data_IF_021819263634
#
_entry.id   IF_021819263634
#
_cell.length_a   1.000
_cell.length_b   1.000
_cell.length_c   1.000
_cell.angle_alpha   90.00
_cell.angle_beta   90.00
_cell.angle_gamma   90.00
#
_symmetry.space_group_name_H-M   'P 1'
#
loop_
_entity.id
_entity.type
_entity.pdbx_description
1 polymer ?
#
# COMPACT_ATOMS: atom_id res chain seq x y z
N UNK A 1 -60.26 50.00 -21.24
CA UNK A 1 -58.73 50.09 -20.66
C UNK A 1 -58.12 48.93 -20.11
N UNK A 2 -58.82 48.34 -19.08
CA UNK A 2 -58.45 47.54 -17.61
C UNK A 2 -58.48 45.82 -18.69
N UNK A 3 -58.72 45.73 -19.39
CA UNK A 3 -59.03 44.31 -20.84
C UNK A 3 -57.65 44.13 -21.81
N UNK A 4 -57.05 44.97 -21.75
CA UNK A 4 -55.73 44.89 -22.49
C UNK A 4 -54.23 44.37 -21.86
N UNK A 5 -54.57 45.18 -20.81
CA UNK A 5 -53.30 44.52 -19.87
C UNK A 5 -53.58 43.54 -19.18
N UNK A 6 -54.29 42.84 -19.37
CA UNK A 6 -54.71 41.65 -18.61
C UNK A 6 -54.35 40.46 -20.02
N UNK A 7 -54.37 40.73 -20.69
CA UNK A 7 -53.74 39.80 -22.38
C UNK A 7 -52.60 39.48 -22.30
N UNK A 8 -52.40 41.03 -22.42
CA UNK A 8 -50.63 41.23 -22.36
C UNK A 8 -49.83 40.48 -21.55
N UNK A 9 -50.38 40.48 -20.27
CA UNK A 9 -49.85 39.85 -19.04
C UNK A 9 -49.62 38.21 -19.39
N UNK A 10 -51.28 37.39 -19.65
CA UNK A 10 -51.29 35.55 -19.93
C UNK A 10 -50.02 35.67 -21.74
N UNK A 11 -50.40 36.32 -22.06
CA UNK A 11 -49.32 36.29 -23.59
C UNK A 11 -47.70 36.36 -23.38
N UNK A 12 -47.10 37.24 -22.12
CA UNK A 12 -45.90 37.23 -21.78
C UNK A 12 -45.81 36.12 -20.60
N UNK A 13 -46.64 35.83 -20.08
CA UNK A 13 -46.76 34.83 -19.21
C UNK A 13 -46.58 33.28 -19.86
N UNK A 14 -47.27 33.23 -20.90
CA UNK A 14 -47.14 32.29 -21.90
C UNK A 14 -45.47 31.88 -22.80
N UNK A 15 -45.30 33.16 -23.14
CA UNK A 15 -43.93 32.95 -23.44
C UNK A 15 -42.57 32.85 -22.96
N UNK A 16 -42.51 33.21 -21.46
CA UNK A 16 -41.37 32.82 -20.52
C UNK A 16 -41.66 31.77 -20.12
N UNK A 17 -43.03 30.64 -20.02
CA UNK A 17 -43.19 29.55 -20.00
C UNK A 17 -42.37 28.49 -21.49
N UNK A 18 -43.37 28.99 -22.13
CA UNK A 18 -41.99 28.32 -23.66
C UNK A 18 -41.01 28.36 -23.99
N UNK A 19 -40.12 29.71 -23.63
CA UNK A 19 -38.61 29.66 -23.14
C UNK A 19 -37.88 29.38 -22.46
N UNK A 20 -38.74 28.89 -21.07
CA UNK A 20 -38.27 27.80 -20.43
C UNK A 20 -38.39 26.49 -20.39
N UNK A 21 -39.15 26.21 -21.48
CA UNK A 21 -39.75 25.07 -21.47
C UNK A 21 -38.59 24.52 -22.54
N UNK A 22 -38.01 25.58 -23.45
CA UNK A 22 -36.99 25.12 -24.46
C UNK A 22 -35.67 25.02 -24.07
N UNK A 23 -35.22 25.94 -22.87
CA UNK A 23 -34.27 26.06 -22.56
C UNK A 23 -33.90 24.34 -21.57
N UNK A 24 -34.85 23.82 -20.80
CA UNK A 24 -35.08 22.68 -20.23
C UNK A 24 -34.96 21.78 -21.39
N UNK A 25 -35.19 21.74 -22.71
CA UNK A 25 -35.49 20.72 -23.04
C UNK A 25 -33.53 20.68 -24.35
N UNK A 26 -32.93 22.31 -24.38
CA UNK A 26 -31.89 21.98 -24.77
C UNK A 26 -30.78 21.54 -24.03
N UNK A 27 -31.40 21.56 -22.56
CA UNK A 27 -30.23 20.68 -21.06
C UNK A 27 -30.40 19.38 -21.68
N UNK A 28 -31.53 19.05 -21.71
CA UNK A 28 -31.21 17.36 -22.32
C UNK A 28 -30.26 17.05 -23.13
N UNK A 29 -30.20 17.43 -24.52
CA UNK A 29 -29.73 17.66 -25.63
C UNK A 29 -28.23 17.55 -25.58
N UNK A 30 -27.90 18.54 -24.35
CA UNK A 30 -26.24 18.58 -23.81
C UNK A 30 -25.81 17.07 -22.88
N UNK A 31 -26.36 16.13 -23.45
CA UNK A 31 -25.81 14.62 -23.27
C UNK A 31 -23.98 14.89 -23.51
N UNK A 32 -23.97 14.49 -22.01
CA UNK A 32 -22.11 14.27 -21.83
C UNK A 32 -21.65 13.00 -23.34
N UNK A 33 -21.24 13.09 -23.88
CA UNK A 33 -20.27 11.65 -24.15
C UNK A 33 -20.02 10.95 -23.49
N UNK A 34 -20.41 10.26 -22.68
CA UNK A 34 -19.58 9.54 -21.20
C UNK A 34 -19.71 7.76 -22.01
N UNK A 35 -19.91 7.76 -23.43
CA UNK A 35 -19.85 6.43 -24.29
C UNK A 35 -17.68 7.11 -24.73
N UNK A 36 -16.91 6.61 -23.89
CA UNK A 36 -16.16 6.75 -24.25
C UNK A 36 -15.86 5.45 -25.22
N UNK A 37 -15.03 5.93 -26.50
CA UNK A 37 -15.42 5.07 -28.01
C UNK A 37 -14.54 3.68 -26.96
N UNK A 38 -14.61 2.36 -27.12
CA UNK A 38 -13.91 0.84 -26.99
C UNK A 38 -12.62 1.02 -27.57
N UNK A 39 -12.35 1.75 -28.47
CA UNK A 39 -10.96 1.81 -29.56
C UNK A 39 -10.12 2.98 -28.21
N UNK A 40 -10.91 4.20 -27.96
CA UNK A 40 -10.31 5.10 -26.41
C UNK A 40 -9.63 4.50 -25.55
N UNK A 41 -10.23 3.44 -25.28
CA UNK A 41 -10.06 2.39 -24.00
C UNK A 41 -9.00 1.33 -24.26
N UNK A 42 -8.70 1.16 -25.39
CA UNK A 42 -7.56 0.33 -25.57
C UNK A 42 -6.20 1.61 -26.18
N UNK A 43 -6.33 2.32 -26.03
CA UNK A 43 -5.19 2.78 -26.46
C UNK A 43 -4.41 2.74 -25.03
N UNK A 44 -2.71 3.03 -25.39
CA UNK A 44 -2.10 2.67 -24.09
C UNK A 44 -2.17 4.53 -23.85
N UNK A 45 -2.06 4.21 -22.34
CA UNK A 45 -1.72 5.62 -21.85
C UNK A 45 -0.60 6.25 -22.48
N UNK A 46 -1.03 7.39 -23.13
CA UNK A 46 0.69 8.35 -23.95
C UNK A 46 1.12 9.10 -22.77
N UNK A 47 2.40 8.27 -22.96
CA UNK A 47 3.42 9.38 -21.93
C UNK A 47 3.21 10.86 -21.83
N UNK A 48 3.68 11.59 -20.96
CA UNK A 48 3.59 13.16 -21.10
C UNK A 48 4.71 13.71 -21.88
N UNK A 49 4.93 14.79 -22.58
CA UNK A 49 5.81 15.17 -23.22
C UNK A 49 6.79 15.33 -22.58
N UNK A 50 6.79 15.19 -21.35
CA UNK A 50 8.01 15.41 -20.18
C UNK A 50 8.67 14.44 -20.31
N UNK A 51 8.38 13.37 -20.09
CA UNK A 51 8.50 11.55 -19.29
C UNK A 51 9.12 11.19 -20.75
N UNK A 52 8.61 11.94 -22.33
CA UNK A 52 9.10 11.23 -23.78
C UNK A 52 10.64 11.89 -23.80
N UNK A 53 10.53 13.09 -23.12
CA UNK A 53 11.88 13.78 -23.67
C UNK A 53 13.15 13.13 -22.94
N UNK A 54 12.76 12.83 -21.44
CA UNK A 54 13.50 12.34 -20.54
C UNK A 54 14.02 10.81 -20.79
N UNK A 55 12.84 10.38 -21.39
CA UNK A 55 13.35 8.70 -22.13
C UNK A 55 14.38 8.87 -23.07
N UNK A 56 14.02 9.84 -24.04
CA UNK A 56 14.62 10.32 -25.32
C UNK A 56 15.96 10.55 -25.05
N UNK A 57 16.72 11.55 -24.22
CA UNK A 57 17.60 11.94 -23.39
C UNK A 57 18.56 10.85 -22.48
N UNK A 58 18.09 9.87 -22.02
CA UNK A 58 18.68 8.57 -21.28
C UNK A 58 18.69 7.81 -22.49
N UNK A 59 17.93 7.49 -23.47
CA UNK A 59 18.34 6.54 -24.75
C UNK A 59 19.94 7.11 -25.70
N UNK A 60 19.83 8.55 -25.72
CA UNK A 60 20.81 9.60 -26.46
C UNK A 60 22.15 9.33 -25.67
N UNK A 61 22.08 9.47 -24.61
CA UNK A 61 22.75 10.11 -23.42
C UNK A 61 23.93 9.11 -22.67
N UNK A 62 23.04 7.81 -22.51
CA UNK A 62 23.62 6.34 -22.17
C UNK A 62 23.79 5.42 -23.17
N UNK A 63 23.41 5.65 -24.10
CA UNK A 63 22.98 4.53 -25.52
C UNK A 63 21.56 3.75 -24.72
N UNK A 64 21.58 2.44 -25.32
CA UNK A 64 20.40 2.06 -25.69
C UNK A 64 20.26 0.92 -24.12
N UNK A 65 20.52 1.66 -22.99
CA UNK A 65 20.66 1.34 -21.83
C UNK A 65 18.86 1.26 -20.92
N UNK A 66 18.12 0.04 -20.87
CA UNK A 66 16.83 0.54 -20.24
C UNK A 66 16.99 0.31 -18.44
N UNK A 67 16.47 1.36 -17.96
CA UNK A 67 16.47 1.59 -16.45
C UNK A 67 16.14 0.68 -15.55
N UNK A 68 17.07 0.30 -14.61
CA UNK A 68 16.49 -0.71 -13.83
C UNK A 68 15.28 -0.57 -12.75
N UNK A 69 14.06 -1.61 -12.95
CA UNK A 69 12.98 -1.58 -11.84
C UNK A 69 13.69 -2.00 -11.00
N UNK A 70 13.68 -0.96 -9.30
CA UNK A 70 13.45 -1.63 -8.37
C UNK A 70 12.67 -3.28 -7.86
N UNK A 71 13.30 -4.16 -6.97
CA UNK A 71 12.57 -5.09 -6.82
C UNK A 71 11.67 -4.66 -5.49
N UNK A 72 11.31 -3.68 -5.53
CA UNK A 72 9.98 -3.65 -4.63
C UNK A 72 8.73 -3.39 -5.68
N UNK A 73 7.62 -4.40 -5.30
CA UNK A 73 6.66 -4.46 -6.04
C UNK A 73 5.56 -3.03 -5.55
N UNK A 74 5.68 -2.25 -4.46
CA UNK A 74 5.02 -1.52 -3.90
C UNK A 74 5.26 -0.07 -4.85
N UNK A 75 6.47 -0.01 -5.12
CA UNK A 75 7.36 0.98 -5.43
C UNK A 75 8.52 0.63 -6.89
N UNK A 76 7.25 0.51 -8.24
CA UNK A 76 8.34 -0.37 -8.90
C UNK A 76 9.09 1.04 -10.08
N UNK A 77 8.73 1.88 -9.65
CA UNK A 77 9.35 2.97 -10.51
C UNK A 77 10.86 3.06 -11.15
N UNK A 78 11.10 2.77 -12.20
CA UNK A 78 12.96 2.75 -12.86
C UNK A 78 13.33 4.58 -12.71
N UNK A 79 12.46 5.51 -13.07
CA UNK A 79 13.27 7.10 -13.06
C UNK A 79 12.31 7.61 -11.91
N UNK A 80 13.27 8.23 -10.72
CA UNK A 80 12.39 9.46 -9.96
C UNK A 80 12.99 11.01 -10.30
N UNK A 81 12.20 11.58 -10.04
CA UNK A 81 12.34 13.25 -10.49
C UNK A 81 12.23 13.60 -8.97
N UNK A 82 12.80 14.81 -9.24
CA UNK A 82 12.88 15.61 -7.63
C UNK A 82 13.78 16.74 -7.81
N UNK A 83 13.99 17.91 -6.70
CA UNK A 83 14.60 18.88 -6.64
C UNK A 83 15.57 18.04 -5.74
N UNK A 84 16.98 18.12 -5.98
CA UNK A 84 18.05 17.37 -5.47
C UNK A 84 19.09 18.12 -4.98
N UNK A 85 19.00 19.89 -5.46
CA UNK A 85 20.34 20.86 -5.66
C UNK A 85 19.22 22.42 -5.17
N UNK A 86 17.93 22.28 -4.94
CA UNK A 86 17.26 23.10 -4.47
C UNK A 86 16.84 24.46 -5.04
N UNK A 87 17.12 23.98 -6.45
CA UNK A 87 17.11 25.11 -7.48
C UNK A 87 15.73 25.42 -7.84
N UNK A 88 14.47 24.79 -7.54
CA UNK A 88 13.29 24.61 -8.07
C UNK A 88 13.24 24.20 -9.01
N UNK A 89 14.25 23.08 -9.70
CA UNK A 89 13.54 22.36 -11.05
C UNK A 89 14.19 21.05 -10.69
N UNK A 90 13.30 19.87 -11.05
CA UNK A 90 13.67 18.59 -10.51
C UNK A 90 14.88 18.02 -11.60
N UNK A 91 15.33 17.03 -10.86
CA UNK A 91 16.45 16.35 -11.33
C UNK A 91 16.01 14.72 -11.71
N UNK A 92 16.24 14.07 -12.84
CA UNK A 92 16.19 12.80 -12.81
C UNK A 92 17.40 11.55 -12.50
N UNK A 93 16.73 11.02 -12.04
CA UNK A 93 17.50 9.57 -11.71
C UNK A 93 17.44 8.35 -11.77
N UNK A 94 17.99 7.21 -12.45
CA UNK A 94 18.01 6.19 -12.69
C UNK A 94 19.39 5.51 -12.31
N UNK A 95 18.86 4.19 -12.36
CA UNK A 95 19.80 3.32 -11.96
C UNK A 95 19.55 2.10 -13.56
N UNK A 96 20.91 1.86 -13.83
CA UNK A 96 21.28 0.81 -15.15
C UNK A 96 22.05 -0.03 -15.00
N UNK A 97 22.12 -1.51 -16.34
CA UNK A 97 22.88 -2.56 -15.60
C UNK A 97 24.02 -1.94 -17.07
N UNK A 98 25.25 -2.26 -16.83
CA UNK A 98 26.21 -2.82 -18.00
C UNK A 98 26.61 -4.32 -17.61
N UNK A 99 26.31 -5.65 -18.36
CA UNK A 99 26.38 -6.81 -17.48
C UNK A 99 27.94 -7.28 -17.98
N UNK A 100 28.81 -6.33 -19.13
CA UNK A 100 30.17 -6.93 -19.18
C UNK A 100 30.86 -5.87 -18.33
N UNK A 101 30.88 -5.46 -17.02
CA UNK A 101 31.44 -4.33 -16.64
C UNK A 101 31.65 -4.78 -15.03
N UNK A 102 32.62 -4.74 -14.39
CA UNK A 102 33.07 -5.36 -12.83
C UNK A 102 32.00 -4.57 -11.91
N UNK A 103 31.38 -3.81 -12.34
CA UNK A 103 30.71 -3.01 -11.36
C UNK A 103 29.63 -3.12 -12.49
N UNK A 104 27.92 -4.24 -12.59
CA UNK A 104 26.71 -3.97 -13.03
C UNK A 104 25.89 -2.82 -12.78
N UNK A 105 25.92 -2.25 -11.88
CA UNK A 105 24.81 -1.53 -11.31
C UNK A 105 25.45 0.10 -11.49
N UNK A 106 24.69 0.73 -12.12
CA UNK A 106 25.21 2.08 -12.47
C UNK A 106 24.74 3.39 -12.22
N UNK A 107 24.08 4.44 -11.20
CA UNK A 107 23.30 5.33 -11.45
C UNK A 107 23.50 6.77 -12.52
N UNK A 108 22.74 7.33 -13.29
CA UNK A 108 22.63 8.38 -13.56
C UNK A 108 21.80 9.69 -13.32
N UNK A 109 22.24 10.54 -13.27
CA UNK A 109 21.64 12.01 -13.11
C UNK A 109 21.76 12.75 -13.89
N UNK A 110 20.31 13.45 -14.54
CA UNK A 110 19.93 14.30 -15.40
C UNK A 110 19.27 15.56 -14.74
N UNK A 111 20.24 16.66 -15.46
CA UNK A 111 19.33 18.15 -15.10
C UNK A 111 18.67 18.63 -16.34
N UNK A 112 16.90 19.29 -16.08
CA UNK A 112 16.19 19.94 -16.87
C UNK A 112 17.18 21.41 -17.19
N UNK A 113 17.60 21.52 -18.33
CA UNK A 113 17.78 23.01 -18.56
C UNK A 113 16.56 23.88 -19.66
N UNK A 114 15.84 23.45 -19.22
CA UNK A 114 14.88 24.46 -19.93
C UNK A 114 13.79 23.47 -20.73
N UNK A 115 13.49 22.09 -20.23
CA UNK A 115 12.55 21.26 -21.45
C UNK A 115 14.01 20.17 -22.02
N UNK A 116 15.01 20.82 -21.94
CA UNK A 116 16.49 19.80 -21.99
C UNK A 116 16.83 18.59 -21.23
N UNK A 117 16.76 17.58 -21.11
CA UNK A 117 17.25 16.71 -20.14
C UNK A 117 18.96 16.40 -20.57
N UNK A 118 19.53 16.76 -19.82
CA UNK A 118 21.41 17.07 -19.65
C UNK A 118 22.14 15.93 -18.60
N UNK A 119 22.84 14.73 -19.15
CA UNK A 119 23.27 14.08 -18.38
C UNK A 119 24.35 14.92 -17.48
N UNK A 120 24.43 15.11 -15.85
CA UNK A 120 25.24 15.56 -15.93
C UNK A 120 26.30 14.62 -15.03
N UNK A 121 25.93 13.46 -14.12
CA UNK A 121 27.17 12.77 -14.09
C UNK A 121 26.13 11.20 -14.11
N UNK A 122 27.52 10.35 -14.32
CA UNK A 122 26.77 8.78 -13.87
C UNK A 122 28.38 8.24 -12.64
N UNK A 123 27.43 7.64 -11.38
CA UNK A 123 28.11 6.75 -10.70
C UNK A 123 28.14 5.47 -10.37
N UNK A 124 28.37 4.61 -9.71
CA UNK A 124 28.76 3.56 -9.13
C UNK A 124 27.73 3.12 -8.17
N UNK A 125 26.86 1.94 -8.48
CA UNK A 125 25.91 1.10 -7.26
C UNK A 125 26.74 0.01 -6.85
N UNK A 126 25.47 -0.72 -6.04
CA UNK A 126 26.31 -1.82 -5.92
C UNK A 126 25.55 -3.17 -6.10
N UNK A 127 26.58 -4.32 -6.09
CA UNK A 127 25.49 -5.92 -6.06
C UNK A 127 25.01 -6.06 -7.74
N UNK A 128 24.10 -7.11 -7.96
CA UNK A 128 23.68 -7.62 -8.75
C UNK A 128 22.04 -7.36 -8.83
N UNK A 129 21.38 -6.80 -8.12
CA UNK A 129 19.87 -6.39 -7.99
C UNK A 129 19.86 -5.18 -7.01
N UNK A 130 18.58 -4.00 -7.83
CA UNK A 130 18.28 -3.45 -7.36
C UNK A 130 17.12 -3.29 -6.41
N UNK A 131 17.08 -3.50 -5.09
CA UNK A 131 16.08 -4.00 -4.26
C UNK A 131 15.08 -2.59 -3.96
N UNK A 132 15.77 -1.17 -3.72
CA UNK A 132 14.80 -0.42 -3.09
C UNK A 132 15.20 1.02 -4.22
N UNK A 133 14.50 1.77 -4.41
CA UNK A 133 15.25 3.42 -4.76
C UNK A 133 13.85 4.07 -4.74
N UNK A 134 14.87 5.02 -3.40
CA UNK A 134 13.60 6.28 -3.06
C UNK A 134 14.51 7.88 -3.17
N UNK A 135 13.92 8.80 -3.52
CA UNK A 135 14.18 10.18 -3.02
C UNK A 135 13.86 10.98 -2.00
N UNK A 136 14.44 10.89 -1.12
CA UNK A 136 13.86 11.64 0.53
C UNK A 136 14.99 12.32 1.35
N UNK A 137 14.41 13.49 1.36
CA UNK A 137 15.56 14.27 2.83
C UNK A 137 15.83 14.04 3.52
N UNK A 138 16.81 13.16 4.05
CA UNK A 138 17.24 12.48 4.85
C UNK A 138 18.35 13.20 5.57
N UNK A 139 19.45 14.12 5.18
CA UNK A 139 19.83 15.40 5.43
C UNK A 139 19.50 16.39 6.14
N UNK A 140 17.60 16.67 5.82
CA UNK A 140 17.10 18.11 6.47
C UNK A 140 17.38 18.95 6.21
N UNK A 141 18.31 19.38 5.11
CA UNK A 141 19.04 20.31 4.29
C UNK A 141 17.20 21.14 3.46
N UNK A 142 16.45 20.16 3.00
CA UNK A 142 15.54 20.95 2.13
C UNK A 142 16.21 20.20 0.83
N UNK A 143 17.19 19.56 0.70
CA UNK A 143 17.13 19.03 -0.85
C UNK A 143 16.86 17.61 -0.70
N UNK A 144 16.50 16.56 -1.72
CA UNK A 144 15.90 15.32 -1.69
C UNK A 144 17.94 14.69 -1.86
N UNK A 145 17.68 13.44 -0.85
CA UNK A 145 18.77 12.42 -1.02
C UNK A 145 18.41 11.48 -1.98
N UNK A 146 19.73 10.57 -2.18
CA UNK A 146 18.98 9.41 -3.09
C UNK A 146 19.88 8.49 -2.04
N UNK A 147 18.11 7.45 -1.94
CA UNK A 147 17.97 6.46 -0.93
C UNK A 147 18.09 5.04 -1.40
N UNK A 148 18.94 3.87 -2.45
CA UNK A 148 19.40 3.00 -2.88
C UNK A 148 19.62 1.31 -1.90
N UNK A 149 18.72 0.87 -2.34
CA UNK A 149 19.35 -0.71 -1.88
C UNK A 149 19.21 -1.87 -2.51
N UNK A 150 20.72 -2.35 -2.19
CA UNK A 150 20.88 -3.30 -3.87
C UNK A 150 20.89 -5.02 -2.61
N UNK A 151 21.45 -6.13 -3.58
CA UNK A 151 21.76 -7.20 -3.52
C UNK A 151 22.56 -7.65 -4.30
N UNK A 152 23.04 -8.73 -3.62
CA UNK A 152 24.10 -9.70 -4.35
C UNK A 152 23.02 -10.72 -5.89
N UNK A 153 21.74 -10.76 -5.33
CA UNK A 153 20.64 -11.60 -6.01
C UNK A 153 21.03 -13.44 -5.12
N UNK A 154 22.19 -13.54 -5.32
CA UNK A 154 22.49 -15.24 -4.59
C UNK A 154 21.43 -14.98 -3.23
N UNK A 155 20.44 -16.01 -2.90
CA UNK A 155 19.64 -16.27 -1.76
C UNK A 155 20.43 -17.16 -1.07
N UNK A 156 21.63 -16.83 -0.52
CA UNK A 156 22.24 -17.47 0.67
C UNK A 156 21.41 -18.06 1.92
N UNK A 157 21.45 -19.38 2.36
CA UNK A 157 20.67 -19.91 3.36
C UNK A 157 20.68 -19.02 5.03
N UNK A 158 22.29 -17.82 4.44
CA UNK A 158 22.06 -16.97 5.65
C UNK A 158 21.30 -15.37 5.82
N UNK A 159 20.70 -15.69 4.60
CA UNK A 159 19.69 -14.29 4.64
C UNK A 159 20.25 -13.12 3.90
N UNK A 160 19.91 -12.67 2.43
CA UNK A 160 20.98 -11.80 1.69
C UNK A 160 20.98 -11.03 2.33
N UNK A 161 22.20 -10.48 2.03
CA UNK A 161 23.13 -9.61 2.19
C UNK A 161 22.78 -8.39 1.79
N UNK A 162 22.01 -7.49 1.88
CA UNK A 162 21.36 -6.41 1.52
C UNK A 162 21.92 -4.79 1.86
N UNK A 163 22.76 -4.46 0.75
CA UNK A 163 23.42 -2.96 1.22
C UNK A 163 22.37 -2.07 0.92
N UNK A 164 22.38 -0.54 1.82
CA UNK A 164 21.71 0.43 1.39
C UNK A 164 22.35 1.48 1.40
N UNK A 165 22.76 2.25 0.24
CA UNK A 165 23.41 3.42 0.27
C UNK A 165 22.32 4.65 0.35
N UNK A 166 22.96 5.65 0.94
CA UNK A 166 22.31 7.44 0.88
C UNK A 166 23.56 8.22 -0.12
N UNK A 167 22.92 8.60 -0.85
CA UNK A 167 23.93 9.84 -1.37
C UNK A 167 23.05 11.06 -1.12
N UNK A 168 24.20 12.45 -1.49
CA UNK A 168 23.48 13.15 -1.58
C UNK A 168 24.63 14.46 -2.56
N UNK A 169 23.47 15.35 -3.28
CA UNK A 169 23.73 15.68 -4.68
C UNK A 169 23.79 17.45 -4.43
N UNK A 170 25.13 17.37 -3.26
CA UNK A 170 25.68 18.96 -3.61
C UNK A 170 26.44 19.55 -4.67
N UNK A 171 26.15 21.26 -4.85
CA UNK A 171 27.08 21.95 -5.30
C UNK A 171 27.77 21.08 -6.95
N UNK A 172 26.50 20.42 -7.27
CA UNK A 172 26.98 19.72 -8.79
C UNK A 172 27.91 18.49 -8.51
N UNK A 173 28.25 17.59 -7.01
CA UNK A 173 29.09 16.33 -6.77
C UNK A 173 28.15 16.07 -5.90
N UNK A 174 27.87 14.41 -6.39
CA UNK A 174 27.35 13.44 -5.58
C UNK A 174 28.14 12.80 -4.88
N UNK A 175 27.83 12.41 -3.51
CA UNK A 175 28.45 12.16 -2.49
C UNK A 175 27.73 10.80 -1.78
N UNK A 176 28.63 10.13 -1.39
CA UNK A 176 28.04 8.97 -0.85
C UNK A 176 28.14 9.20 0.90
N UNK A 177 26.95 9.57 1.37
CA UNK A 177 27.06 10.14 2.63
C UNK A 177 26.79 8.79 4.29
N UNK A 178 26.30 7.54 3.54
CA UNK A 178 25.68 6.77 4.40
C UNK A 178 25.90 5.18 3.71
N UNK A 179 26.26 4.25 3.88
CA UNK A 179 26.39 2.83 3.52
C UNK A 179 26.07 1.72 5.03
N UNK A 180 25.46 1.01 5.02
CA UNK A 180 25.14 -0.32 5.64
C UNK A 180 24.40 -1.11 5.03
N UNK A 181 24.77 -2.38 6.04
CA UNK A 181 23.83 -3.68 5.31
C UNK A 181 22.15 -3.59 5.94
N UNK A 182 21.02 -4.55 5.80
CA UNK A 182 20.06 -4.31 6.23
C UNK A 182 19.10 -5.54 6.07
N UNK A 183 18.39 -5.98 6.49
CA UNK A 183 17.08 -6.58 6.01
C UNK A 183 15.83 -5.89 5.73
N UNK A 184 15.80 -4.86 6.11
CA UNK A 184 14.79 -3.76 5.71
C UNK A 184 14.98 -2.66 6.35
N UNK A 185 14.38 -1.57 5.32
CA UNK A 185 14.58 0.01 6.22
C UNK A 185 13.82 0.92 6.02
N UNK A 186 13.03 2.54 7.16
CA UNK A 186 12.43 2.84 6.80
C UNK A 186 12.67 4.05 5.99
N UNK A 187 12.54 4.99 5.60
CA UNK A 187 13.03 6.87 4.98
C UNK A 187 11.59 7.57 5.26
N UNK A 188 10.34 6.88 4.92
CA UNK A 188 8.88 7.71 4.28
C UNK A 188 7.85 6.70 5.47
N UNK A 189 6.44 7.60 5.58
CA UNK A 189 5.56 6.77 6.03
C UNK A 189 4.84 6.02 4.97
N UNK A 190 3.89 5.19 5.20
CA UNK A 190 3.04 4.59 4.00
C UNK A 190 2.13 5.49 3.33
N UNK A 191 2.49 6.91 3.50
CA UNK A 191 1.71 7.70 2.62
C UNK A 191 3.06 8.48 1.82
N UNK A 192 4.26 8.09 1.59
CA UNK A 192 5.69 8.85 1.10
C UNK A 192 5.68 10.38 1.89
N UNK A 193 5.33 10.40 2.92
CA UNK A 193 5.57 11.97 3.98
C UNK A 193 6.55 11.55 5.38
N UNK A 194 7.33 12.39 5.39
CA UNK A 194 8.22 12.87 6.69
C UNK A 194 8.28 11.45 7.53
N UNK A 195 9.09 10.50 7.82
CA UNK A 195 9.31 9.23 9.22
C UNK A 195 10.10 10.66 10.08
N UNK A 196 9.21 10.78 11.67
CA UNK A 196 9.76 11.40 12.61
C UNK A 196 9.20 10.85 13.91
N UNK A 197 9.79 9.99 14.27
CA UNK A 197 9.77 8.99 15.31
C UNK A 197 10.28 9.23 16.71
N UNK A 198 10.72 10.09 16.60
CA UNK A 198 10.98 11.29 18.18
C UNK A 198 10.78 12.39 18.32
N UNK A 199 9.70 12.81 17.12
CA UNK A 199 8.90 14.23 17.39
C UNK A 199 9.53 15.58 17.08
N UNK A 200 11.22 15.48 16.40
CA UNK A 200 11.75 16.60 16.62
C UNK A 200 11.58 17.31 15.27
N UNK A 201 10.42 17.08 14.57
CA UNK A 201 10.65 17.45 12.99
C UNK A 201 11.76 17.06 11.39
N UNK A 202 12.16 16.63 11.85
CA UNK A 202 13.31 16.12 11.50
C UNK A 202 13.13 14.41 10.60
N UNK A 203 13.69 14.08 9.55
CA UNK A 203 13.63 12.64 8.88
C UNK A 203 14.36 12.09 9.51
N UNK A 204 14.03 10.78 10.00
CA UNK A 204 14.75 9.55 10.65
C UNK A 204 14.91 8.64 9.59
N UNK A 205 15.94 7.95 9.79
CA UNK A 205 16.43 6.78 8.72
C UNK A 205 16.61 5.42 10.06
N UNK A 206 15.57 4.74 9.61
CA UNK A 206 15.56 3.61 10.72
C UNK A 206 15.63 2.12 9.99
N UNK A 207 17.42 1.36 10.61
CA UNK A 207 17.30 -0.05 9.65
C UNK A 207 16.90 -0.98 10.54
N UNK A 208 16.41 -2.34 10.31
CA UNK A 208 16.14 -3.33 10.67
C UNK A 208 17.03 -4.36 9.82
N UNK A 209 17.70 -5.01 11.05
CA UNK A 209 18.64 -5.61 10.65
C UNK A 209 18.19 -7.46 11.32
N UNK A 210 18.45 -8.23 10.44
CA UNK A 210 17.58 -9.74 11.39
C UNK A 210 18.54 -10.63 10.79
N UNK A 211 19.72 -11.06 11.87
CA UNK A 211 20.20 -12.65 11.07
C UNK A 211 19.68 -13.48 12.60
N UNK A 212 18.79 -14.75 11.79
CA UNK A 212 18.43 -15.71 12.71
C UNK A 212 19.15 -16.37 14.00
N UNK A 213 19.36 -16.35 14.62
CA UNK A 213 19.65 -16.93 15.93
C UNK A 213 21.10 -16.31 16.63
N UNK A 214 21.07 -14.91 15.63
CA UNK A 214 22.15 -14.84 16.46
C UNK A 214 21.90 -12.74 16.60
N UNK A 215 21.32 -11.84 16.01
CA UNK A 215 20.79 -10.81 16.10
C UNK A 215 19.23 -10.65 15.30
N UNK A 216 18.47 -9.67 16.07
CA UNK A 216 17.07 -9.23 15.49
C UNK A 216 17.27 -7.47 15.85
N UNK A 217 17.76 -6.51 15.34
CA UNK A 217 18.38 -5.44 15.84
C UNK A 217 17.61 -4.12 15.03
N UNK A 218 16.82 -3.29 15.63
CA UNK A 218 16.20 -1.90 15.16
C UNK A 218 16.53 -0.89 15.46
N UNK A 219 17.27 -0.24 14.38
CA UNK A 219 18.11 1.23 14.90
C UNK A 219 17.71 2.78 13.84
N UNK A 220 17.33 3.57 14.82
CA UNK A 220 17.15 4.61 14.16
C UNK A 220 18.21 5.62 14.25
N UNK A 221 18.25 6.33 12.91
CA UNK A 221 19.61 7.70 13.01
C UNK A 221 18.61 8.52 12.19
N UNK A 222 19.41 9.52 12.67
CA UNK A 222 19.34 11.20 12.31
C UNK A 222 20.41 11.58 12.02
N UNK A 223 20.81 12.50 10.47
CA UNK A 223 21.38 13.34 10.01
C UNK A 223 21.86 14.51 11.10
N UNK A 224 23.29 14.33 11.48
CA UNK A 224 23.17 16.05 12.26
C UNK A 224 25.06 16.02 12.12
N UNK A 225 25.18 17.35 11.78
CA UNK A 225 26.64 17.63 12.01
C UNK A 225 27.40 16.87 10.82
N UNK A 226 26.91 16.10 9.87
CA UNK A 226 27.58 15.97 8.63
C UNK A 226 27.53 14.16 8.66
N UNK A 227 26.40 13.80 9.47
CA UNK A 227 27.04 12.67 9.62
C UNK A 227 25.81 11.76 10.20
N UNK A 228 25.10 10.40 9.91
CA UNK A 228 23.90 9.89 10.54
C UNK A 228 24.66 9.31 12.24
N UNK A 229 23.42 9.90 12.70
CA UNK A 229 23.69 9.66 14.47
C UNK A 229 23.01 8.45 14.90
N UNK A 230 23.02 7.61 15.56
CA UNK A 230 22.13 6.61 16.04
C UNK A 230 21.33 7.19 17.06
N UNK A 231 20.26 7.65 16.79
CA UNK A 231 18.71 8.33 17.95
C UNK A 231 18.24 7.17 18.94
N UNK A 232 18.29 5.99 18.20
CA UNK A 232 17.81 4.87 19.15
C UNK A 232 18.00 3.46 18.67
N UNK A 233 18.02 2.21 19.32
CA UNK A 233 17.95 0.97 19.44
C UNK A 233 17.50 0.09 19.94
N UNK A 234 16.85 -0.77 19.56
CA UNK A 234 16.14 -1.92 20.30
C UNK A 234 16.45 -3.65 19.97
N UNK A 235 16.67 -3.96 20.21
CA UNK A 235 16.74 -5.83 20.22
C UNK A 235 15.37 -6.64 20.59
N UNK A 236 14.86 -7.05 19.54
CA UNK A 236 13.84 -7.92 18.58
C UNK A 236 14.42 -9.86 19.08
N UNK A 237 13.35 -10.22 19.37
CA UNK A 237 13.98 -11.78 19.28
C UNK A 237 14.45 -12.29 17.94
N UNK A 238 15.16 -12.58 18.23
CA UNK A 238 16.42 -13.48 16.83
C UNK A 238 16.18 -14.52 16.86
N UNK A 239 15.41 -15.32 17.14
CA UNK A 239 14.84 -16.80 16.70
C UNK A 239 13.48 -16.40 16.17
N UNK A 240 13.21 -15.10 15.41
CA UNK A 240 12.57 -14.71 14.04
C UNK A 240 12.79 -15.89 13.00
N UNK A 241 12.33 -16.07 11.84
CA UNK A 241 12.42 -16.47 11.07
C UNK A 241 12.45 -15.72 9.87
N UNK A 242 11.81 -14.54 9.73
CA UNK A 242 11.99 -13.71 8.64
C UNK A 242 10.92 -12.26 8.92
N UNK A 243 11.24 -11.16 8.06
CA UNK A 243 10.33 -10.01 8.31
C UNK A 243 9.79 -10.58 7.04
N UNK A 244 8.44 -10.17 7.13
CA UNK A 244 7.30 -10.19 6.29
C UNK A 244 6.69 -8.92 5.50
N UNK A 245 6.32 -7.98 6.37
CA UNK A 245 5.94 -7.02 6.33
C UNK A 245 6.65 -5.71 7.26
N UNK A 246 7.06 -4.34 6.56
CA UNK A 246 7.39 -3.45 7.64
C UNK A 246 6.44 -2.03 6.73
N UNK A 247 5.82 -1.80 7.73
CA UNK A 247 4.79 -0.52 7.90
C UNK A 247 4.54 0.56 8.29
N UNK A 248 5.05 1.90 8.23
CA UNK A 248 5.70 2.86 9.16
C UNK A 248 4.76 4.10 8.84
N UNK A 249 4.02 5.09 9.83
CA UNK A 249 2.97 6.45 10.04
C UNK A 249 2.46 6.43 11.12
N UNK A 250 1.72 6.66 11.08
CA UNK A 250 0.86 7.23 12.86
C UNK A 250 0.47 5.69 13.67
N UNK A 251 0.96 5.25 14.61
CA UNK A 251 0.24 3.60 15.32
C UNK A 251 -0.83 4.53 16.07
N UNK A 252 -1.24 5.35 16.83
CA UNK A 252 -1.74 6.34 17.09
C UNK A 252 -2.07 7.80 17.06
N UNK A 253 -3.19 8.37 17.93
CA UNK A 253 -3.59 9.49 17.67
C UNK A 253 -2.28 10.81 17.94
N UNK A 254 -1.75 11.14 17.24
CA UNK A 254 -0.54 12.07 17.58
C UNK A 254 0.63 11.33 17.77
N UNK A 255 1.01 10.09 17.35
CA UNK A 255 1.85 9.54 17.75
C UNK A 255 2.35 8.33 16.28
N UNK A 256 3.73 8.79 15.81
CA UNK A 256 4.23 7.64 15.18
C UNK A 256 5.26 6.64 15.53
N UNK A 257 5.18 5.42 14.38
CA UNK A 257 5.98 4.41 14.87
C UNK A 257 6.13 3.24 13.60
N UNK A 258 6.43 2.56 13.79
CA UNK A 258 7.04 1.57 12.91
C UNK A 258 6.16 -0.38 13.50
N UNK A 259 5.65 -0.60 12.46
CA UNK A 259 4.90 -2.11 12.68
C UNK A 259 5.77 -3.05 11.73
N UNK A 260 6.56 -3.69 12.42
CA UNK A 260 7.76 -4.76 11.77
C UNK A 260 6.75 -6.46 12.25
N UNK A 261 6.24 -7.38 10.95
CA UNK A 261 5.24 -7.84 11.34
C UNK A 261 6.59 -9.59 10.78
N UNK A 262 6.54 -9.83 11.70
CA UNK A 262 7.57 -11.01 11.53
C UNK A 262 7.15 -12.50 12.14
N UNK A 263 7.74 -13.59 11.01
CA UNK A 263 7.27 -15.03 11.25
C UNK A 263 8.03 -15.50 11.64
N UNK A 264 7.73 -16.00 13.05
CA UNK A 264 8.04 -17.25 13.87
C UNK A 264 8.20 -18.58 13.91
N UNK A 265 7.26 -18.96 13.48
CA UNK A 265 6.79 -20.09 13.21
C UNK A 265 6.29 -20.66 11.34
N UNK A 266 6.31 -21.62 10.94
CA UNK A 266 5.71 -21.84 9.81
C UNK A 266 4.22 -21.01 9.31
N UNK A 267 3.59 -21.08 10.51
CA UNK A 267 2.22 -20.46 10.38
C UNK A 267 1.94 -19.20 11.41
N UNK A 268 2.77 -19.05 12.13
CA UNK A 268 2.73 -18.16 13.42
C UNK A 268 3.89 -17.09 13.14
N UNK A 269 3.09 -15.82 13.47
CA UNK A 269 3.46 -14.55 13.24
C UNK A 269 3.55 -13.62 14.40
N UNK A 270 4.00 -12.35 14.24
CA UNK A 270 4.23 -11.52 15.04
C UNK A 270 4.25 -10.27 14.54
N UNK A 271 3.45 -9.29 14.70
CA UNK A 271 3.32 -7.63 14.77
C UNK A 271 4.07 -7.05 15.70
N UNK A 272 5.18 -6.34 15.74
CA UNK A 272 6.23 -5.69 16.72
C UNK A 272 6.00 -4.29 16.80
N UNK A 273 4.61 -3.67 17.07
CA UNK A 273 4.59 -2.07 17.30
C UNK A 273 5.68 -1.54 18.27
N UNK A 274 6.43 -0.76 17.55
CA UNK A 274 7.64 0.13 17.84
C UNK A 274 7.24 1.44 17.88
N UNK A 275 8.05 2.10 18.71
CA UNK A 275 7.59 3.51 18.75
C UNK A 275 8.30 4.16 19.86
N UNK A 276 8.99 5.40 19.25
CA UNK A 276 10.28 5.97 20.34
C UNK A 276 9.64 6.92 21.37
N UNK A 277 9.79 6.52 22.67
CA UNK A 277 9.41 7.02 23.86
C UNK A 277 11.02 7.55 24.58
N UNK A 278 10.48 8.69 25.10
CA UNK A 278 11.43 9.44 25.98
C UNK A 278 13.09 9.16 25.32
N UNK A 279 13.20 9.42 24.01
CA UNK A 279 14.42 9.22 23.43
C UNK A 279 14.99 7.64 23.16
N UNK A 280 13.96 6.57 23.29
CA UNK A 280 14.16 5.20 23.67
C UNK A 280 13.01 4.35 22.73
N UNK A 281 14.07 4.03 21.44
CA UNK A 281 13.14 2.33 20.68
C UNK A 281 12.56 2.03 21.69
N UNK A 282 11.27 1.20 21.71
CA UNK A 282 10.55 0.31 22.39
C UNK A 282 8.97 -0.28 22.11
N UNK A 283 9.45 -1.95 22.11
CA UNK A 283 8.16 -2.71 21.55
C UNK A 283 7.36 -2.43 22.42
N UNK A 284 6.00 -2.29 21.54
CA UNK A 284 4.68 -2.10 22.65
C UNK A 284 4.27 -3.60 23.07
N UNK A 285 3.92 -3.81 24.40
CA UNK A 285 3.44 -5.28 24.91
C UNK A 285 1.94 -5.38 24.54
N UNK A 286 1.30 -5.59 23.53
CA UNK A 286 -0.15 -5.71 22.32
C UNK A 286 0.08 -7.47 22.24
N UNK A 287 0.64 -8.14 22.92
CA UNK A 287 0.60 -9.58 22.51
C UNK A 287 -0.61 -10.44 22.44
N UNK A 288 -2.00 -10.28 23.27
CA UNK A 288 -3.21 -10.72 23.02
C UNK A 288 -3.69 -10.56 21.54
N UNK A 289 -3.46 -9.70 21.10
CA UNK A 289 -3.87 -8.86 19.34
C UNK A 289 -2.59 -8.94 18.73
N UNK A 290 -1.48 -8.87 18.94
CA UNK A 290 -0.16 -9.10 17.79
C UNK A 290 0.20 -10.16 17.54
N UNK A 291 0.25 -11.69 18.61
CA UNK A 291 0.55 -13.08 18.08
C UNK A 291 -0.84 -13.22 18.07
N UNK A 292 -0.24 -13.97 16.38
CA UNK A 292 -1.30 -14.81 15.41
C UNK A 292 -0.99 -15.87 14.97
N UNK A 293 -1.94 -16.89 14.65
CA UNK A 293 -1.54 -18.06 13.67
C UNK A 293 -1.78 -17.84 12.13
N UNK A 294 -1.50 -16.70 11.99
CA UNK A 294 -1.62 -16.43 10.28
C UNK A 294 -0.90 -15.35 9.68
N UNK A 295 -0.81 -15.36 8.49
CA UNK A 295 0.30 -14.62 7.77
C UNK A 295 -1.03 -13.13 7.31
N UNK A 296 -1.02 -12.34 7.93
CA UNK A 296 -1.60 -11.23 8.28
C UNK A 296 -0.72 -10.00 8.46
N UNK A 297 -0.76 -9.23 7.05
CA UNK A 297 -0.21 -7.45 7.27
C UNK A 297 -0.60 -7.11 7.66
N UNK A 298 -0.11 -5.78 8.61
CA UNK A 298 -0.21 -5.09 9.58
C UNK A 298 -0.71 -3.59 8.24
N UNK A 299 -1.47 -2.44 8.42
CA UNK A 299 -1.59 -1.49 7.50
C UNK A 299 -2.43 -0.45 7.78
N UNK A 300 -2.76 0.92 7.24
CA UNK A 300 -3.70 1.57 7.61
C UNK A 300 -5.31 0.49 6.93
N UNK A 301 -5.95 -0.31 7.46
CA UNK A 301 -7.06 -1.04 6.44
C UNK A 301 -8.35 -0.15 6.39
N UNK A 302 -8.66 0.74 7.07
CA UNK A 302 -9.76 1.46 7.06
C UNK A 302 -9.68 2.90 6.62
N UNK A 303 -8.35 3.62 6.11
CA UNK A 303 -8.13 4.54 5.66
C UNK A 303 -8.27 5.70 6.41
N UNK A 304 -8.06 5.27 7.72
CA UNK A 304 -7.94 6.89 8.69
C UNK A 304 -6.93 7.64 8.84
N UNK A 305 -5.93 7.10 8.73
CA UNK A 305 -4.44 7.80 8.59
C UNK A 305 -3.67 7.32 9.78
N UNK A 306 -4.14 5.51 10.56
CA UNK A 306 -3.44 4.97 11.55
C UNK A 306 -3.36 3.49 11.19
N UNK A 307 -2.05 3.25 11.45
CA UNK A 307 -2.27 2.03 11.17
C UNK A 307 -2.25 0.94 12.23
N UNK A 308 -2.69 -0.19 11.70
CA UNK A 308 -3.81 -1.38 11.86
C UNK A 308 -2.76 -2.65 12.31
N UNK A 309 -2.87 -3.12 13.48
CA UNK A 309 -2.59 -5.18 12.96
C UNK A 309 -3.81 -5.50 13.57
N UNK A 310 -3.24 -6.88 12.36
CA UNK A 310 -4.83 -7.95 12.67
C UNK A 310 -4.75 -9.12 13.31
N UNK A 311 -5.51 -9.94 13.71
CA UNK A 311 -5.32 -10.95 14.25
C UNK A 311 -6.53 -12.25 13.66
N UNK A 312 -5.91 -13.36 13.74
CA UNK A 312 -7.58 -14.50 13.77
C UNK A 312 -8.46 -13.83 14.93
N UNK A 313 -9.60 -13.77 14.61
CA UNK A 313 -11.11 -14.39 15.21
C UNK A 313 -11.18 -15.76 14.74
N UNK A 314 -12.15 -16.45 15.92
CA UNK A 314 -12.53 -17.72 15.65
C UNK A 314 -14.69 -17.26 15.75
N UNK A 315 -15.04 -17.84 14.63
CA UNK A 315 -16.64 -17.38 14.43
C UNK A 315 -17.21 -17.92 15.61
N UNK A 316 -17.76 -17.41 16.60
CA UNK A 316 -19.04 -17.88 17.93
C UNK A 316 -19.68 -19.33 17.37
N UNK A 317 -19.24 -20.28 18.06
CA UNK A 317 -20.05 -21.91 17.60
C UNK A 317 -19.30 -22.83 16.42
N UNK A 318 -18.08 -22.18 16.15
CA UNK A 318 -16.55 -22.81 15.88
C UNK A 318 -15.95 -23.60 16.79
N UNK A 319 -15.78 -23.43 18.05
CA UNK A 319 -14.76 -23.50 19.10
C UNK A 319 -14.22 -24.88 19.10
N UNK A 320 -15.27 -26.17 18.99
CA UNK A 320 -15.33 -27.38 18.53
C UNK A 320 -15.07 -28.34 17.84
N UNK A 321 -14.43 -27.23 16.60
CA UNK A 321 -14.26 -27.61 15.43
C UNK A 321 -13.04 -27.74 14.76
N UNK A 322 -12.02 -28.64 13.87
CA UNK A 322 -10.77 -28.80 13.83
C UNK A 322 -10.15 -27.28 13.36
N UNK A 323 -8.89 -27.01 13.69
CA UNK A 323 -8.04 -25.65 13.40
C UNK A 323 -8.59 -25.57 11.62
N UNK A 324 -8.17 -26.23 11.33
CA UNK A 324 -8.01 -26.17 9.51
C UNK A 324 -9.30 -25.87 8.80
N UNK A 325 -10.60 -26.33 9.77
CA UNK A 325 -11.82 -26.25 9.27
C UNK A 325 -12.46 -25.02 9.73
N UNK A 326 -11.81 -23.93 10.41
CA UNK A 326 -12.09 -22.51 11.18
C UNK A 326 -12.45 -22.04 9.81
N UNK A 327 -13.44 -20.85 9.40
CA UNK A 327 -13.84 -20.12 8.55
C UNK A 327 -13.53 -18.52 9.21
N UNK A 328 -12.36 -18.39 9.78
CA UNK A 328 -12.06 -17.40 10.27
C UNK A 328 -11.72 -16.08 10.23
N UNK A 329 -12.86 -15.24 11.08
CA UNK A 329 -12.58 -13.45 10.53
C UNK A 329 -11.13 -12.89 10.67
N UNK A 330 -10.45 -12.13 10.45
CA UNK A 330 -9.68 -11.04 10.55
C UNK A 330 -10.20 -9.84 11.30
N UNK A 331 -9.48 -9.48 12.07
CA UNK A 331 -10.11 -8.03 13.46
C UNK A 331 -8.75 -7.56 13.42
N UNK A 332 -8.79 -6.64 12.83
CA UNK A 332 -7.84 -5.04 13.29
C UNK A 332 -7.89 -4.47 14.12
N UNK A 333 -6.74 -3.92 14.41
CA UNK A 333 -7.08 -3.20 15.93
C UNK A 333 -5.55 -2.16 15.75
N UNK A 334 -5.93 -1.06 16.26
CA UNK A 334 -5.08 0.31 16.73
C UNK A 334 -4.60 0.12 17.79
N UNK A 335 -3.41 0.46 18.40
CA UNK A 335 -3.15 1.31 19.59
C UNK A 335 -4.09 2.17 20.17
N UNK A 336 -4.23 2.21 21.41
CA UNK A 336 -5.15 3.41 21.73
C UNK A 336 -4.67 4.51 22.42
N UNK A 337 -2.99 4.08 22.15
CA UNK A 337 -1.82 5.20 22.68
C UNK A 337 -1.20 5.41 23.79
N UNK A 338 -1.70 4.38 24.36
CA UNK A 338 -1.72 4.10 26.19
C UNK A 338 -1.26 2.65 26.20
N UNK A 339 -2.28 1.78 26.93
CA UNK A 339 -2.26 -0.02 26.94
C UNK A 339 -2.61 -0.58 26.38
N UNK A 340 -3.87 0.00 25.88
CA UNK A 340 -4.82 -1.16 25.47
C UNK A 340 -4.61 -0.86 23.94
N UNK A 341 -5.85 -1.55 23.16
CA UNK A 341 -6.51 -1.60 21.34
C UNK A 341 -7.74 -1.12 21.46
N UNK A 342 -8.01 -0.46 20.17
CA UNK A 342 -9.38 -0.20 19.71
C UNK A 342 -9.84 -1.45 18.77
N UNK A 343 -10.74 -1.40 18.54
CA UNK A 343 -11.40 -2.54 17.54
C UNK A 343 -11.47 -1.60 16.39
N UNK A 344 -11.19 -1.80 15.52
CA UNK A 344 -11.55 -1.09 13.63
C UNK A 344 -12.01 -1.67 12.86
N UNK A 345 -11.67 -2.83 12.57
CA UNK A 345 -12.20 -3.81 11.74
C UNK A 345 -12.65 -5.15 11.57
N UNK A 346 -13.94 -5.70 11.17
CA UNK A 346 -13.53 -7.00 10.74
C UNK A 346 -13.60 -7.33 9.56
N UNK A 347 -12.88 -8.29 8.92
CA UNK A 347 -13.28 -9.16 7.20
C UNK A 347 -13.10 -10.94 7.47
N UNK A 348 -13.90 -11.00 6.26
CA UNK A 348 -13.62 -12.08 6.27
C UNK A 348 -12.78 -12.96 5.13
N UNK A 349 -11.73 -13.67 4.81
CA UNK A 349 -10.97 -14.24 4.54
C UNK A 349 -11.25 -15.43 3.85
N UNK A 350 -11.03 -16.20 2.47
CA UNK A 350 -11.05 -17.42 2.54
C UNK A 350 -9.77 -17.79 2.71
N UNK A 351 -9.28 -19.06 2.77
CA UNK A 351 -8.54 -19.89 2.79
C UNK A 351 -7.31 -20.01 1.68
N UNK A 352 -7.30 -19.76 0.81
CA UNK A 352 -7.14 -18.83 -0.40
C UNK A 352 -6.06 -17.81 -0.77
N UNK A 353 -6.94 -16.91 0.05
CA UNK A 353 -6.84 -15.60 0.10
C UNK A 353 -7.37 -14.90 -1.23
N UNK A 354 -8.18 -15.66 -1.69
CA UNK A 354 -8.25 -14.89 -3.39
C UNK A 354 -9.49 -14.08 -3.03
N UNK A 355 -10.27 -14.28 -2.02
CA UNK A 355 -11.29 -13.36 -1.45
C UNK A 355 -11.77 -12.92 -0.05
N UNK A 356 -11.49 -11.65 0.02
CA UNK A 356 -11.87 -11.02 1.21
C UNK A 356 -13.06 -9.79 1.44
N UNK A 357 -14.10 -9.99 2.52
CA UNK A 357 -15.37 -8.39 2.39
C UNK A 357 -15.04 -8.24 4.31
N UNK A 358 -15.04 -6.71 3.55
CA UNK A 358 -14.87 -6.30 4.85
C UNK A 358 -16.40 -5.92 5.24
N UNK A 359 -16.78 -6.36 6.83
CA UNK A 359 -17.85 -6.23 8.01
C UNK A 359 -17.99 -4.70 7.62
N UNK A 360 -19.56 -4.12 7.43
CA UNK A 360 -19.91 -2.89 8.05
C UNK A 360 -19.55 -2.33 9.47
N UNK A 361 -19.19 -1.32 10.02
CA UNK A 361 -18.91 -1.13 11.12
C UNK A 361 -20.07 -1.17 11.97
N UNK A 362 -21.30 -1.43 11.68
CA UNK A 362 -22.48 -1.25 12.56
C UNK A 362 -22.54 -3.41 12.50
N UNK A 363 -22.15 -3.85 11.94
CA UNK A 363 -21.97 -5.37 11.72
C UNK A 363 -20.93 -6.02 12.84
N UNK A 364 -20.07 -5.46 13.06
CA UNK A 364 -18.83 -5.37 14.09
C UNK A 364 -18.82 -6.74 15.08
N UNK A 365 -17.93 -7.37 15.34
CA UNK A 365 -18.61 -8.43 16.41
C UNK A 365 -20.20 -9.36 16.57
N UNK A 366 -21.32 -8.59 15.88
CA UNK A 366 -22.54 -9.41 15.92
C UNK A 366 -22.83 -9.93 14.44
N UNK A 367 -21.85 -10.79 13.83
CA UNK A 367 -21.67 -11.67 12.91
C UNK A 367 -20.88 -12.60 13.04
N UNK A 368 -21.50 -13.88 12.89
CA UNK A 368 -21.00 -15.08 13.10
C UNK A 368 -21.12 -16.22 11.45
N UNK A 369 -20.27 -17.00 11.10
CA UNK A 369 -20.56 -17.67 10.29
C UNK A 369 -21.46 -19.08 10.83
N UNK A 370 -22.27 -19.47 10.21
CA UNK A 370 -23.43 -20.63 10.83
C UNK A 370 -22.86 -21.78 10.43
N UNK A 371 -22.13 -22.46 11.68
CA UNK A 371 -21.57 -23.87 11.89
C UNK A 371 -22.23 -25.02 11.26
N UNK A 372 -23.73 -24.92 11.35
CA UNK A 372 -24.68 -25.49 11.05
C UNK A 372 -24.47 -26.35 9.37
N UNK A 373 -24.39 -25.02 8.12
CA UNK A 373 -24.73 -25.55 6.77
C UNK A 373 -23.34 -25.14 6.46
N UNK A 374 -22.51 -24.22 6.80
CA UNK A 374 -21.18 -23.81 6.61
C UNK A 374 -20.29 -24.65 6.53
N UNK A 375 -19.50 -25.26 4.90
CA UNK A 375 -18.32 -25.80 4.53
C UNK A 375 -17.52 -25.09 4.17
N UNK A 376 -16.45 -25.18 4.44
CA UNK A 376 -14.95 -24.49 4.28
C UNK A 376 -14.45 -24.57 2.86
N UNK A 377 -14.64 -23.47 2.05
CA UNK A 377 -14.21 -23.44 0.56
C UNK A 377 -15.42 -24.09 -0.56
N UNK A 378 -16.29 -24.38 -0.08
CA UNK A 378 -17.45 -24.36 -0.88
C UNK A 378 -18.65 -23.70 -0.96
N UNK A 379 -19.19 -23.54 0.84
CA UNK A 379 -20.49 -22.53 0.84
C UNK A 379 -20.10 -21.95 2.55
N UNK A 380 -20.24 -20.87 2.71
CA UNK A 380 -20.57 -19.91 3.61
C UNK A 380 -21.77 -19.23 3.59
N UNK A 381 -22.55 -19.43 5.21
CA UNK A 381 -23.46 -18.93 5.15
C UNK A 381 -23.15 -17.80 6.72
N UNK A 382 -23.29 -16.47 6.46
CA UNK A 382 -22.96 -15.58 7.32
C UNK A 382 -24.18 -14.90 8.33
N UNK A 383 -24.00 -14.72 9.34
CA UNK A 383 -25.62 -14.56 10.15
C UNK A 383 -25.69 -13.81 11.44
N UNK A 384 -26.43 -12.55 11.80
CA UNK A 384 -26.47 -12.41 13.15
C UNK A 384 -26.69 -13.19 13.85
N UNK A 385 -25.75 -13.00 14.67
CA UNK A 385 -25.63 -13.52 16.04
C UNK A 385 -26.47 -14.31 17.08
N UNK A 386 -27.15 -12.88 17.59
CA UNK A 386 -28.43 -12.60 17.89
C UNK A 386 -29.97 -13.60 17.43
N UNK A 387 -29.87 -13.29 16.29
CA UNK A 387 -30.96 -13.98 15.20
C UNK A 387 -31.42 -15.10 14.56
N UNK A 388 -30.04 -15.38 14.32
CA UNK A 388 -29.83 -16.21 12.89
C UNK A 388 -29.96 -15.54 11.73
N UNK A 389 -30.30 -14.34 11.48
CA UNK A 389 -30.65 -13.99 10.30
C UNK A 389 -29.71 -14.02 9.41
N UNK A 390 -30.00 -14.50 8.54
CA UNK A 390 -29.16 -14.64 7.49
C UNK A 390 -28.37 -13.25 6.81
N UNK A 391 -27.33 -12.85 6.81
CA UNK A 391 -27.14 -11.46 5.83
C UNK A 391 -25.48 -11.55 4.89
N UNK A 392 -25.42 -12.25 4.41
CA UNK A 392 -24.35 -13.11 2.84
C UNK A 392 -24.56 -14.86 3.02
N UNK A 393 -24.45 -14.91 1.54
CA UNK A 393 -23.98 -16.48 1.89
C UNK A 393 -22.74 -16.50 0.78
N UNK A 394 -21.64 -17.11 0.76
CA UNK A 394 -20.85 -17.63 -0.80
C UNK A 394 -20.66 -18.93 -0.71
N UNK A 395 -20.89 -18.95 -1.89
CA UNK A 395 -20.63 -19.98 -2.56
C UNK A 395 -20.08 -20.37 -3.62
N UNK A 396 -18.81 -21.14 -3.61
CA UNK A 396 -17.48 -21.42 -4.99
C UNK A 396 -18.28 -22.42 -5.61
N UNK A 397 -18.57 -22.25 -7.22
CA UNK A 397 -18.88 -22.48 -8.18
C UNK A 397 -18.01 -23.28 -9.27
N UNK A 398 -17.65 -24.48 -9.79
CA UNK A 398 -16.88 -24.74 -10.67
C UNK A 398 -17.59 -24.07 -12.31
N UNK A 399 -16.87 -23.98 -13.26
CA UNK A 399 -16.90 -22.85 -14.60
C UNK A 399 -18.73 -23.60 -14.52
N UNK A 400 -19.04 -24.85 -14.88
CA UNK A 400 -19.79 -25.41 -15.92
C UNK A 400 -20.76 -25.17 -14.58
N UNK A 401 -20.64 -25.51 -13.53
CA UNK A 401 -22.06 -25.71 -12.75
C UNK A 401 -22.67 -23.59 -12.37
N UNK A 402 -21.66 -23.17 -12.45
CA UNK A 402 -22.28 -21.09 -12.63
C UNK A 402 -22.68 -20.92 -13.72
N UNK A 403 -22.32 -21.58 -15.20
CA UNK A 403 -23.39 -21.50 -16.55
C UNK A 403 -24.50 -22.03 -16.90
N UNK A 404 -24.70 -23.56 -16.06
CA UNK A 404 -25.88 -23.93 -15.75
C UNK A 404 -27.33 -23.20 -15.13
N UNK A 405 -26.33 -23.04 -14.23
CA UNK A 405 -27.45 -22.40 -12.91
C UNK A 405 -26.73 -21.74 -12.07
N UNK A 406 -26.21 -20.22 -11.59
CA UNK A 406 -26.11 -19.21 -10.70
C UNK A 406 -26.53 -19.10 -9.61
N UNK A 407 -28.15 -19.99 -9.13
CA UNK A 407 -28.50 -20.29 -8.14
C UNK A 407 -28.95 -18.38 -7.58
N UNK A 408 -29.05 -17.77 -8.47
CA UNK A 408 -29.46 -16.20 -8.05
C UNK A 408 -28.26 -15.69 -7.29
N UNK A 409 -27.09 -16.14 -7.18
CA UNK A 409 -25.34 -15.51 -6.80
C UNK A 409 -25.04 -14.19 -8.09
N UNK A 410 -24.46 -12.96 -7.61
CA UNK A 410 -23.97 -12.27 -7.92
C UNK A 410 -22.71 -13.34 -8.46
N UNK A 411 -21.73 -12.79 -9.37
CA UNK A 411 -20.24 -12.96 -9.74
C UNK A 411 -19.44 -12.26 -8.19
N UNK A 412 -18.67 -12.20 -7.63
CA UNK A 412 -17.92 -12.09 -6.75
C UNK A 412 -16.82 -12.15 -7.32
N UNK A 413 -16.09 -13.07 -7.78
CA UNK A 413 -15.03 -13.36 -8.19
C UNK A 413 -15.14 -14.55 -10.04
N UNK A 414 -13.62 -14.90 -10.41
CA UNK A 414 -13.77 -15.71 -11.40
C UNK A 414 -12.48 -16.21 -11.81
N UNK A 415 -12.31 -17.11 -11.77
CA UNK A 415 -10.78 -17.78 -12.57
C UNK A 415 -10.93 -18.43 -13.57
N UNK A 416 -10.00 -18.83 -14.35
CA UNK A 416 -9.98 -20.42 -14.63
C UNK A 416 -10.67 -20.96 -14.53
N UNK A 417 -10.62 -21.92 -13.41
CA UNK A 417 -11.31 -22.73 -12.30
C UNK A 417 -12.49 -22.82 -12.33
N UNK A 418 -12.95 -21.50 -11.31
CA UNK A 418 -14.05 -21.47 -10.72
C UNK A 418 -14.70 -20.42 -10.40
N UNK A 419 -15.75 -19.73 -9.89
CA UNK A 419 -16.32 -18.68 -9.82
C UNK A 419 -16.78 -18.95 -8.40
N UNK A 420 -16.72 -17.78 -7.82
CA UNK A 420 -17.05 -17.28 -6.51
C UNK A 420 -18.33 -16.12 -6.42
N UNK A 421 -19.26 -17.08 -6.02
CA UNK A 421 -20.53 -16.59 -5.90
C UNK A 421 -20.97 -15.78 -4.66
N UNK A 422 -21.98 -14.91 -4.85
CA UNK A 422 -22.18 -13.82 -3.34
C UNK A 422 -23.65 -13.68 -3.73
N UNK A 423 -24.84 -14.08 -2.77
CA UNK A 423 -25.95 -13.58 -2.23
C UNK A 423 -25.97 -12.47 -0.84
N UNK A 424 -26.45 -11.46 -1.15
CA UNK A 424 -26.39 -10.67 -0.10
C UNK A 424 -28.11 -10.09 0.48
N UNK A 425 -28.13 -9.47 1.80
CA UNK A 425 -29.17 -9.09 2.41
C UNK A 425 -28.91 -7.12 1.87
N UNK A 426 -30.23 -6.33 1.81
CA UNK A 426 -29.81 -5.05 2.04
C UNK A 426 -28.65 -4.20 2.99
N UNK A 427 -28.45 -5.07 4.20
CA UNK A 427 -27.38 -4.93 4.85
C UNK A 427 -26.24 -4.89 4.45
N UNK A 428 -25.95 -5.65 3.42
CA UNK A 428 -24.44 -5.83 2.70
C UNK A 428 -24.34 -5.37 1.18
N UNK A 429 -24.77 -3.64 1.06
CA UNK A 429 -24.71 -3.26 -0.43
C UNK A 429 -23.11 -3.31 -0.40
N UNK A 430 -22.78 -3.25 -2.33
CA UNK A 430 -21.62 -3.71 -2.21
C UNK A 430 -21.26 -1.96 -2.41
N UNK A 431 -19.88 -1.41 -1.88
CA UNK A 431 -19.74 -0.04 -1.84
C UNK A 431 -18.68 0.51 -3.25
N UNK A 432 -18.01 -0.30 -3.01
CA UNK A 432 -16.79 -0.48 -4.23
C UNK A 432 -15.57 -1.92 -3.68
N UNK A 433 -15.21 -2.42 -5.43
CA UNK A 433 -14.33 -3.30 -5.40
C UNK A 433 -12.91 -2.27 -5.67
N UNK A 434 -12.06 -2.36 -4.42
CA UNK A 434 -11.22 -1.82 -4.34
C UNK A 434 -9.62 -2.89 -4.70
N UNK A 435 -8.83 -2.99 -5.20
CA UNK A 435 -7.45 -3.60 -5.12
C UNK A 435 -6.78 -3.43 -4.03
N UNK A 436 -6.10 -4.38 -3.01
CA UNK A 436 -5.20 -3.52 -2.24
C UNK A 436 -3.33 -3.66 -2.89
N UNK A 437 -2.76 -3.86 -1.69
CA UNK A 437 -1.25 -3.37 -2.28
C UNK A 437 -0.65 -5.03 -2.77
N UNK A 438 -1.35 -5.98 -1.93
CA UNK A 438 -1.24 -7.84 -2.58
C UNK A 438 -1.66 -7.96 -3.64
N UNK A 439 -2.65 -7.25 -4.24
CA UNK A 439 -2.96 -8.08 -5.54
C UNK A 439 -4.73 -8.42 -5.54
N UNK A 440 -4.98 -8.63 -4.12
CA UNK A 440 -6.30 -9.21 -3.79
C UNK A 440 -7.46 -8.11 -4.18
N UNK A 441 -8.95 -8.29 -4.24
CA UNK A 441 -9.86 -7.82 -4.73
C UNK A 441 -10.33 -7.81 -3.47
N UNK A 442 -10.80 -6.69 -2.95
CA UNK A 442 -11.68 -6.28 -1.76
C UNK A 442 -13.37 -6.35 -2.12
N UNK A 443 -13.87 -6.71 -1.59
CA UNK A 443 -15.53 -5.96 -2.25
C UNK A 443 -15.90 -5.30 -0.71
N UNK A 444 -15.78 -3.96 -0.63
CA UNK A 444 -16.81 -3.03 0.11
C UNK A 444 -18.36 -3.30 0.86
#
# INVERSE_FOLDING_TARGET
>A
VKGTAREVKKMLLKMVACCCSLLLLAGFLSGCNVISDPISLMQTPTMSDEKQQLNGAVNTQLGAVQPLRPNDPDDPTPIRTGDLNNDGIDEAVLFYETPDESVKIHGALFEDQGGTWVKKLTFDGEGTVLESFKLVDLTNDGTLDIVAGFSSGDSSENGDQKGLIVYSYTGGTLEKIYATGYTDFVVDDFNHKKMDLNGDNLNDLTIILLRRNEFFTVKTFQFSGGTFKEIGSLELDSQALGVYNVVAGKVAQGRQGIIIDTKIAETTTVSNVIVMDHGKLRKLNLMDVTFKDATIASGDVDGDGILEFGNLEKPKGWSNRPLDEVPYFVSFYQWDGAKGTIFKQQQYRDSNEQVYFRLPKELHGKVTIDPKVSRKDSYLRFILDDTDKTIAEIKFFSLSQWERNNEGYSQLWRTNAQVIGIKRSSELEPRKTIKNKMGERQVE
#
